data_IF_978543150541
#
_entry.id   IF_978543150541
#
_cell.length_a   1.000
_cell.length_b   1.000
_cell.length_c   1.000
_cell.angle_alpha   90.00
_cell.angle_beta   90.00
_cell.angle_gamma   90.00
#
_symmetry.space_group_name_H-M   'P 1'
#
loop_
_entity.id
_entity.type
_entity.pdbx_description
1 polymer ?
#
# COMPACT_ATOMS: atom_id res chain seq x y z
N UNK A 1 10.35 9.37 -8.37
CA UNK A 1 11.13 9.16 -8.70
C UNK A 1 12.15 8.82 -7.33
N UNK A 2 11.29 8.02 -6.28
CA UNK A 2 12.08 7.50 -5.31
C UNK A 2 11.95 5.98 -5.11
N UNK A 3 10.97 4.87 -5.61
CA UNK A 3 11.04 3.92 -5.99
C UNK A 3 12.09 3.35 -6.81
N UNK A 4 12.68 3.90 -7.54
CA UNK A 4 13.86 4.14 -8.60
C UNK A 4 15.49 3.55 -7.80
N UNK A 5 15.53 3.59 -6.64
CA UNK A 5 16.44 3.25 -5.85
C UNK A 5 16.82 2.57 -4.82
N UNK A 6 15.86 1.82 -4.43
CA UNK A 6 15.68 0.95 -3.31
C UNK A 6 14.94 -0.46 -3.97
N UNK A 7 15.73 -1.06 -3.78
CA UNK A 7 14.38 -2.86 -3.98
C UNK A 7 13.34 -2.50 -3.42
N UNK A 8 12.09 -2.38 -4.71
CA UNK A 8 10.63 -2.49 -4.35
C UNK A 8 10.54 -3.72 -3.19
N UNK A 9 10.85 -4.36 -3.51
CA UNK A 9 10.19 -5.93 -3.23
C UNK A 9 10.60 -5.69 -0.89
N UNK A 10 12.07 -4.97 -0.85
CA UNK A 10 12.33 -5.22 0.60
C UNK A 10 11.44 -3.89 1.16
N UNK A 11 11.45 -2.86 -0.09
CA UNK A 11 10.52 -2.29 0.53
C UNK A 11 9.11 -1.63 0.82
N UNK A 12 8.37 -2.73 0.29
CA UNK A 12 7.03 -3.15 0.07
C UNK A 12 6.83 -3.56 1.46
N UNK A 13 7.64 -5.05 1.77
CA UNK A 13 7.44 -5.99 2.97
C UNK A 13 7.63 -5.66 4.09
N UNK A 14 8.74 -4.61 4.12
CA UNK A 14 9.25 -4.20 5.17
C UNK A 14 8.23 -3.06 6.06
N UNK A 15 7.19 -2.16 5.28
CA UNK A 15 5.88 -1.73 5.40
C UNK A 15 4.77 -2.42 5.80
N UNK A 16 4.72 -3.69 5.26
CA UNK A 16 3.62 -4.57 5.23
C UNK A 16 3.72 -5.15 6.85
N UNK A 17 5.36 -5.54 7.47
CA UNK A 17 5.63 -6.07 8.19
C UNK A 17 4.99 -4.71 9.62
N UNK A 18 6.01 -3.46 9.32
CA UNK A 18 4.91 -2.55 10.26
C UNK A 18 3.88 -2.30 10.45
N UNK A 19 3.11 -2.19 9.54
CA UNK A 19 1.82 -2.57 9.71
C UNK A 19 1.12 -3.48 10.54
N UNK A 20 1.27 -4.76 10.25
CA UNK A 20 0.91 -5.78 11.08
C UNK A 20 1.30 -6.18 12.63
N UNK A 21 2.48 -5.50 13.00
CA UNK A 21 3.20 -5.72 14.39
C UNK A 21 1.68 -4.83 15.35
N UNK A 22 2.13 -3.16 14.57
CA UNK A 22 1.25 -1.86 15.01
C UNK A 22 -0.45 -2.23 15.02
N UNK A 23 -1.08 -3.22 13.72
CA UNK A 23 -2.39 -3.74 13.70
C UNK A 23 -2.41 -4.72 15.06
N UNK A 24 -1.18 -5.67 15.34
CA UNK A 24 -1.12 -6.75 16.13
C UNK A 24 -1.22 -6.33 17.78
N UNK A 25 -0.29 -5.25 17.91
CA UNK A 25 -0.62 -4.13 19.13
C UNK A 25 -1.74 -3.47 19.47
N UNK A 26 -2.55 -3.46 18.70
CA UNK A 26 -3.91 -2.70 19.11
C UNK A 26 -4.51 -3.57 19.72
N UNK A 27 -4.71 -5.32 19.65
CA UNK A 27 -5.02 -6.52 20.09
C UNK A 27 -4.77 -6.09 21.90
N UNK A 28 -3.41 -5.53 22.30
CA UNK A 28 -3.09 -5.45 23.67
C UNK A 28 -3.69 -4.27 24.03
N UNK A 29 -4.47 -3.59 23.62
CA UNK A 29 -4.50 -2.46 24.16
C UNK A 29 -6.24 -2.59 25.29
N UNK A 30 -5.62 -1.81 26.54
CA UNK A 30 -7.12 -1.74 27.41
C UNK A 30 -7.82 -0.65 27.75
N UNK A 31 -7.38 0.11 27.62
CA UNK A 31 -7.98 1.88 27.50
C UNK A 31 -8.15 2.62 26.16
N UNK A 32 -8.68 3.36 25.86
CA UNK A 32 -9.49 4.41 24.90
C UNK A 32 -8.27 5.17 24.32
N UNK A 33 -7.51 5.62 25.37
CA UNK A 33 -6.18 6.53 24.70
C UNK A 33 -5.21 5.56 23.96
N UNK A 34 -5.24 4.38 24.41
CA UNK A 34 -4.03 3.62 23.76
C UNK A 34 -4.50 3.52 22.63
N UNK A 35 -6.13 3.16 22.21
CA UNK A 35 -6.48 2.82 21.14
C UNK A 35 -6.39 3.84 19.97
N UNK A 36 -5.98 5.21 20.62
CA UNK A 36 -5.84 6.58 19.54
C UNK A 36 -4.43 6.79 19.63
N UNK A 37 -3.86 6.27 20.49
CA UNK A 37 -2.13 6.18 19.84
C UNK A 37 -1.91 5.29 18.96
N UNK A 38 -2.71 3.93 18.93
CA UNK A 38 -2.42 2.95 18.36
C UNK A 38 -2.72 3.17 16.83
N UNK A 39 -3.92 3.90 16.76
CA UNK A 39 -3.98 4.58 15.48
C UNK A 39 -3.34 5.59 15.04
N UNK A 40 -3.26 5.94 15.92
CA UNK A 40 -1.86 7.69 15.71
C UNK A 40 -0.35 7.66 14.60
N UNK A 41 -0.10 6.73 15.43
CA UNK A 41 0.80 5.61 15.13
C UNK A 41 0.38 4.93 14.03
N UNK A 42 -0.51 4.10 13.97
CA UNK A 42 -0.51 3.82 12.42
C UNK A 42 -0.96 4.04 11.03
N UNK A 43 -1.18 5.32 11.62
CA UNK A 43 -1.17 6.44 10.56
C UNK A 43 -0.24 7.12 10.35
N UNK A 44 0.78 7.57 11.19
CA UNK A 44 2.06 7.71 11.00
C UNK A 44 2.79 6.89 10.26
N UNK A 45 2.74 5.17 10.51
CA UNK A 45 3.33 4.49 9.43
C UNK A 45 2.68 4.64 7.69
N UNK A 46 1.63 4.84 7.65
CA UNK A 46 1.07 4.76 6.21
C UNK A 46 1.47 6.21 6.01
N UNK A 47 1.30 7.22 6.56
CA UNK A 47 2.14 8.52 5.70
C UNK A 47 3.35 9.00 5.61
N UNK A 48 4.02 8.20 6.20
CA UNK A 48 5.43 8.38 6.59
C UNK A 48 6.49 8.06 4.69
N UNK A 49 6.24 9.00 4.06
CA UNK A 49 6.85 9.45 2.68
C UNK A 49 8.14 10.29 3.07
N UNK A 50 9.00 9.37 3.94
CA UNK A 50 10.26 10.31 3.61
C UNK A 50 11.13 10.58 2.02
N UNK A 51 11.09 11.74 1.85
CA UNK A 51 11.56 12.64 0.88
C UNK A 51 12.71 13.13 0.62
N UNK A 52 13.94 11.60 0.83
CA UNK A 52 15.56 11.65 0.58
C UNK A 52 15.64 12.86 -0.06
N UNK A 53 16.16 14.30 -0.45
CA UNK A 53 16.43 14.97 -1.25
C UNK A 53 18.09 14.80 -1.35
N UNK A 54 18.60 14.46 -2.47
CA UNK A 54 19.70 14.53 -2.74
C UNK A 54 20.97 15.46 -2.53
N UNK A 55 21.83 15.89 -1.51
CA UNK A 55 22.43 17.01 -1.61
C UNK A 55 23.51 15.92 -1.26
N UNK A 56 25.13 15.92 -2.30
CA UNK A 56 26.01 15.79 -2.31
C UNK A 56 26.51 14.33 -1.70
N UNK A 57 26.76 12.93 -2.26
CA UNK A 57 27.72 12.58 -2.38
C UNK A 57 28.19 11.79 -0.61
N UNK A 58 27.11 11.42 0.01
CA UNK A 58 27.82 9.93 1.12
C UNK A 58 26.21 9.28 1.65
N UNK A 59 26.09 8.34 1.00
CA UNK A 59 24.63 7.12 1.32
C UNK A 59 24.75 7.01 2.24
N UNK A 60 24.39 7.95 3.64
CA UNK A 60 24.21 7.11 4.88
C UNK A 60 22.70 6.39 4.95
N UNK A 61 22.51 5.18 5.16
CA UNK A 61 21.48 4.34 5.34
C UNK A 61 21.05 4.21 6.53
N UNK A 62 20.50 5.16 7.29
CA UNK A 62 19.43 4.72 8.65
C UNK A 62 18.56 5.46 8.64
N UNK A 63 17.37 5.65 7.51
CA UNK A 63 16.03 5.96 7.92
C UNK A 63 14.97 5.19 7.63
N UNK A 64 14.14 4.78 8.10
CA UNK A 64 13.13 3.82 8.34
C UNK A 64 12.12 3.93 6.71
N UNK A 65 11.94 2.67 6.30
CA UNK A 65 11.48 2.80 5.01
C UNK A 65 9.56 2.79 4.85
N UNK A 66 9.12 3.55 5.32
CA UNK A 66 8.06 3.13 6.06
C UNK A 66 7.24 3.82 5.13
N UNK A 67 6.64 3.59 3.89
CA UNK A 67 5.54 4.20 3.00
C UNK A 67 4.41 3.60 2.55
N UNK A 68 3.31 4.41 1.95
CA UNK A 68 2.16 3.04 1.60
C UNK A 68 2.91 2.03 0.25
N UNK A 69 1.88 1.22 0.53
CA UNK A 69 1.82 0.47 0.12
C UNK A 69 1.40 0.30 -1.57
N UNK A 70 0.65 1.02 -1.07
CA UNK A 70 -0.34 1.10 -2.99
C UNK A 70 0.58 2.03 -4.16
N UNK A 71 1.20 3.15 -3.54
CA UNK A 71 1.88 3.81 -4.94
C UNK A 71 3.08 3.00 -4.61
N UNK A 72 3.99 2.32 -4.01
CA UNK A 72 4.95 1.11 -4.24
C UNK A 72 4.16 -0.13 -5.30
N UNK A 73 3.27 -0.32 -5.12
CA UNK A 73 2.71 -1.83 -6.06
C UNK A 73 2.37 -1.30 -7.55
N UNK A 74 2.09 0.08 -7.28
CA UNK A 74 1.52 0.63 -8.76
C UNK A 74 2.92 1.09 -9.30
N UNK A 75 3.85 1.39 -8.92
CA UNK A 75 5.30 1.88 -9.43
C UNK A 75 5.63 0.40 -9.85
N UNK A 76 5.97 -0.53 -8.95
CA UNK A 76 6.62 -2.20 -9.44
C UNK A 76 5.64 -2.51 -11.04
N UNK A 77 4.37 -2.23 -10.74
CA UNK A 77 3.72 -2.47 -11.97
C UNK A 77 3.92 -1.54 -12.96
N UNK A 78 4.19 -0.45 -12.84
CA UNK A 78 4.90 0.52 -14.19
C UNK A 78 6.04 0.11 -13.82
N UNK A 79 6.74 -0.47 -14.01
CA UNK A 79 8.32 -0.92 -14.77
C UNK A 79 8.34 -2.43 -14.93
N UNK A 80 7.48 -3.27 -14.39
CA UNK A 80 7.06 -4.44 -15.42
C UNK A 80 6.02 -4.58 -16.68
N UNK A 81 5.15 -3.40 -16.90
CA UNK A 81 4.03 -3.58 -18.02
C UNK A 81 4.13 -2.62 -19.02
N UNK A 82 3.41 -2.16 -19.86
CA UNK A 82 3.40 -1.13 -20.59
C UNK A 82 2.07 -0.57 -20.47
N UNK A 83 2.20 0.52 -21.32
CA UNK A 83 0.89 1.69 -20.15
C UNK A 83 -0.57 1.42 -21.19
N UNK A 84 -0.43 0.18 -21.89
CA UNK A 84 -1.89 -0.77 -22.59
C UNK A 84 -1.65 -1.73 -21.44
N UNK A 85 -1.32 -2.51 -20.92
CA UNK A 85 -1.47 -3.44 -20.13
C UNK A 85 -1.75 -2.96 -18.68
N UNK A 86 -0.99 -1.58 -18.36
CA UNK A 86 -0.80 -1.11 -16.86
C UNK A 86 -2.47 -1.19 -16.12
N UNK A 87 -3.60 -0.30 -17.19
CA UNK A 87 -4.68 -0.28 -16.44
C UNK A 87 -5.14 -1.35 -16.02
N UNK A 88 -5.29 -2.60 -17.11
CA UNK A 88 -5.89 -3.94 -16.39
C UNK A 88 -5.27 -4.30 -15.19
N UNK A 89 -3.86 -4.98 -15.29
CA UNK A 89 -2.83 -4.95 -14.09
C UNK A 89 -3.70 -4.49 -12.78
N UNK A 90 -3.85 -2.95 -12.97
CA UNK A 90 -3.89 -2.15 -11.94
C UNK A 90 -5.55 -2.57 -11.23
N UNK A 91 -6.53 -3.07 -12.34
CA UNK A 91 -7.73 -3.28 -12.28
C UNK A 91 -7.72 -4.45 -11.25
N UNK A 92 -6.82 -5.88 -11.98
CA UNK A 92 -6.42 -7.24 -11.12
C UNK A 92 -6.32 -6.75 -9.60
N UNK A 93 -5.70 -5.60 -9.18
CA UNK A 93 -4.97 -5.44 -8.23
C UNK A 93 -6.26 -4.83 -7.45
N UNK A 94 -7.03 -3.47 -8.08
CA UNK A 94 -8.18 -3.07 -7.20
C UNK A 94 -9.15 -3.81 -6.87
N UNK A 95 -9.21 -5.17 -7.33
CA UNK A 95 -10.39 -6.45 -7.38
C UNK A 95 -10.12 -7.21 -6.17
N UNK A 96 -8.96 -7.17 -5.74
CA UNK A 96 -8.30 -7.45 -4.08
C UNK A 96 -8.34 -6.81 -3.36
N UNK A 97 -9.05 -5.58 -3.18
CA UNK A 97 -9.73 -5.02 -2.09
C UNK A 97 -10.90 -5.07 -2.12
N UNK A 98 -11.78 -5.47 -3.05
CA UNK A 98 -13.24 -5.72 -3.25
C UNK A 98 -13.51 -7.14 -2.56
N UNK A 99 -12.27 -7.64 -2.65
CA UNK A 99 -12.65 -9.33 -2.58
C UNK A 99 -12.28 -8.99 -0.91
N UNK A 100 -11.26 -8.23 -0.46
CA UNK A 100 -11.19 -8.31 0.70
C UNK A 100 -12.21 -7.41 1.80
N UNK A 101 -12.97 -6.66 1.55
CA UNK A 101 -14.11 -6.14 1.95
C UNK A 101 -15.14 -6.30 2.17
N UNK A 102 -15.35 -7.48 0.71
CA UNK A 102 -16.75 -8.69 1.43
C UNK A 102 -16.07 -9.70 2.17
N UNK A 103 -14.76 -10.44 2.38
CA UNK A 103 -14.54 -11.65 3.37
C UNK A 103 -14.55 -10.89 4.80
N UNK A 104 -14.21 -9.39 4.68
CA UNK A 104 -13.92 -9.17 6.00
C UNK A 104 -15.24 -9.12 7.19
N UNK A 105 -16.15 -8.80 6.65
CA UNK A 105 -17.60 -9.10 7.47
C UNK A 105 -17.58 -10.14 7.83
N UNK A 106 -17.52 -11.71 6.87
CA UNK A 106 -17.25 -12.94 7.51
C UNK A 106 -16.06 -13.43 8.33
N UNK A 107 -15.09 -12.99 8.14
CA UNK A 107 -14.03 -13.12 9.48
C UNK A 107 -14.81 -12.19 10.54
N UNK A 108 -14.96 -11.50 10.34
CA UNK A 108 -15.53 -10.41 11.78
C UNK A 108 -16.79 -11.99 12.56
N UNK A 109 -18.05 -12.19 11.68
CA UNK A 109 -18.85 -12.76 12.12
C UNK A 109 -18.09 -14.12 12.58
N UNK A 110 -17.55 -14.75 12.17
CA UNK A 110 -16.48 -16.48 12.80
C UNK A 110 -16.00 -15.97 13.79
N UNK A 111 -15.04 -14.62 14.23
CA UNK A 111 -14.51 -14.42 15.02
C UNK A 111 -15.48 -14.26 16.49
N UNK A 112 -16.30 -13.43 16.22
CA UNK A 112 -17.11 -13.20 17.33
C UNK A 112 -18.46 -14.10 17.67
N UNK A 113 -18.61 -15.20 16.65
CA UNK A 113 -18.93 -16.42 17.28
C UNK A 113 -18.69 -17.68 17.62
N UNK A 114 -17.57 -18.06 17.23
CA UNK A 114 -16.17 -18.67 17.49
C UNK A 114 -15.26 -18.73 18.87
N UNK A 115 -14.81 -17.77 18.66
CA UNK A 115 -13.79 -17.38 19.30
C UNK A 115 -14.09 -15.96 20.69
N UNK A 116 -15.07 -15.81 20.76
CA UNK A 116 -15.75 -14.91 21.87
C UNK A 116 -14.88 -15.45 23.03
N UNK A 117 -14.79 -15.03 23.89
CA UNK A 117 -14.04 -15.06 25.28
C UNK A 117 -13.56 -16.47 25.63
N UNK A 118 -12.62 -16.99 24.46
CA UNK A 118 -11.73 -18.05 24.36
C UNK A 118 -10.23 -17.38 24.94
N UNK A 119 -10.00 -18.01 26.02
CA UNK A 119 -8.92 -17.55 26.67
C UNK A 119 -8.82 -16.37 27.58
N UNK A 120 -10.11 -15.58 27.63
CA UNK A 120 -10.18 -14.77 28.36
C UNK A 120 -10.61 -13.43 27.44
N UNK A 121 -10.24 -13.34 26.17
CA UNK A 121 -9.73 -12.54 25.31
C UNK A 121 -11.53 -12.41 24.46
N UNK A 122 -11.56 -10.85 24.41
CA UNK A 122 -12.75 -10.51 23.63
C UNK A 122 -12.37 -10.70 21.89
N UNK A 123 -13.44 -11.08 21.16
CA UNK A 123 -13.43 -11.57 19.98
C UNK A 123 -12.70 -10.21 19.16
N UNK A 124 -13.04 -9.17 19.18
CA UNK A 124 -12.47 -7.91 18.23
C UNK A 124 -11.01 -8.35 18.42
N UNK A 125 -10.46 -8.71 19.38
CA UNK A 125 -8.80 -8.48 19.70
C UNK A 125 -8.28 -9.92 18.81
N UNK A 126 -8.81 -10.80 18.86
CA UNK A 126 -8.74 -12.12 17.97
C UNK A 126 -8.91 -11.71 16.57
N UNK A 127 -9.41 -10.79 16.00
CA UNK A 127 -9.75 -10.06 14.32
C UNK A 127 -8.12 -9.65 14.31
N UNK A 128 -7.95 -8.57 15.07
CA UNK A 128 -6.60 -8.18 15.22
C UNK A 128 -5.13 -8.75 15.04
N UNK A 129 -5.47 -10.00 15.86
CA UNK A 129 -3.99 -10.68 15.96
C UNK A 129 -4.40 -12.24 14.91
N UNK A 130 -5.16 -12.23 14.38
CA UNK A 130 -5.56 -13.24 13.28
C UNK A 130 -5.23 -12.51 11.79
N UNK A 131 -5.69 -11.34 11.52
CA UNK A 131 -5.47 -10.19 10.44
C UNK A 131 -4.01 -9.60 10.44
N UNK A 132 -3.29 -9.34 11.76
CA UNK A 132 -2.10 -9.35 11.70
C UNK A 132 -0.63 -10.12 11.35
N UNK A 133 -1.27 -11.57 11.70
CA UNK A 133 -0.17 -12.81 11.95
C UNK A 133 -0.28 -13.31 10.24
N UNK A 134 -1.81 -13.57 9.42
CA UNK A 134 -1.52 -13.77 8.28
C UNK A 134 -0.78 -12.75 7.70
N UNK A 135 -1.13 -11.57 7.72
CA UNK A 135 -0.33 -10.45 7.09
C UNK A 135 1.58 -10.38 6.97
N UNK A 136 1.43 -10.59 8.37
CA UNK A 136 3.09 -10.55 8.77
C UNK A 136 3.77 -11.71 8.16
N UNK A 137 2.68 -13.03 7.76
CA UNK A 137 3.56 -14.32 7.02
C UNK A 137 3.49 -14.12 5.63
N UNK A 138 2.51 -13.13 4.93
CA UNK A 138 2.41 -12.86 3.38
C UNK A 138 3.57 -11.97 3.47
N UNK A 139 3.83 -10.96 4.02
CA UNK A 139 4.66 -9.99 3.91
C UNK A 139 6.11 -10.41 3.48
N UNK A 140 6.55 -11.89 4.74
CA UNK A 140 7.52 -12.23 4.62
C UNK A 140 7.78 -13.33 3.52
N UNK A 141 6.74 -13.77 3.01
CA UNK A 141 6.70 -14.53 1.61
C UNK A 141 6.94 -13.66 0.53
N UNK A 142 6.61 -12.24 0.31
CA UNK A 142 6.27 -10.88 -0.46
C UNK A 142 7.83 -10.95 -0.29
N UNK A 143 8.78 -10.82 0.67
CA UNK A 143 9.78 -10.34 0.20
C UNK A 143 11.13 -11.79 -0.27
N UNK A 144 10.76 -13.05 -0.35
CA UNK A 144 11.64 -13.37 -1.64
C UNK A 144 10.96 -13.83 -2.50
N UNK A 145 9.61 -13.38 -2.57
CA UNK A 145 8.72 -13.62 -4.18
C UNK A 145 8.89 -12.48 -4.97
N UNK A 146 8.72 -11.18 -4.71
CA UNK A 146 8.65 -9.63 -4.96
C UNK A 146 10.09 -9.55 -5.99
N UNK A 147 9.60 -9.16 -7.23
CA UNK A 147 11.01 -9.01 -8.05
C UNK A 147 11.71 -7.36 -8.07
N UNK A 148 12.23 -7.01 -7.62
CA UNK A 148 12.80 -5.75 -7.56
C UNK A 148 12.70 -5.31 -8.73
N UNK A 149 13.51 -5.37 -10.01
CA UNK A 149 13.44 -4.86 -11.01
C UNK A 149 14.01 -5.92 -12.31
N UNK A 150 13.39 -5.66 -13.42
CA UNK A 150 13.49 -6.67 -15.08
C UNK A 150 14.58 -6.90 -15.40
N UNK A 151 15.78 -5.89 -14.97
CA UNK A 151 17.61 -6.73 -15.37
C UNK A 151 17.79 -7.43 -14.06
N UNK A 152 17.85 -7.62 -12.93
CA UNK A 152 18.27 -8.19 -11.87
C UNK A 152 17.21 -9.20 -11.31
N UNK A 153 16.02 -9.53 -12.29
CA UNK A 153 15.04 -10.53 -12.14
C UNK A 153 15.28 -12.09 -11.55
N UNK A 154 15.66 -12.82 -9.98
CA UNK A 154 16.05 -13.96 -10.32
C UNK A 154 15.31 -15.08 -10.75
N UNK A 155 14.08 -15.09 -11.17
CA UNK A 155 13.52 -15.75 -12.09
C UNK A 155 12.78 -15.76 -13.44
N UNK A 156 13.63 -14.78 -13.99
CA UNK A 156 13.46 -14.38 -15.52
C UNK A 156 14.86 -14.83 -15.92
N UNK A 157 14.90 -15.49 -16.62
CA UNK A 157 16.19 -15.98 -18.08
C UNK A 157 17.17 -14.78 -18.74
N UNK A 158 18.40 -14.60 -19.11
CA UNK A 158 18.77 -13.58 -19.06
C UNK A 158 17.92 -13.14 -20.95
N UNK A 159 17.70 -13.87 -21.79
CA UNK A 159 16.93 -13.80 -22.89
C UNK A 159 15.26 -12.96 -22.93
N UNK A 160 14.95 -13.42 -21.66
CA UNK A 160 13.74 -12.54 -21.28
C UNK A 160 13.81 -11.23 -20.29
N UNK A 161 14.93 -11.04 -19.74
CA UNK A 161 15.40 -9.82 -19.00
C UNK A 161 15.62 -9.07 -20.30
N UNK A 162 16.24 -9.51 -21.33
CA UNK A 162 16.64 -8.13 -22.71
C UNK A 162 15.40 -7.54 -22.88
N UNK A 163 14.47 -8.89 -23.51
CA UNK A 163 13.20 -8.84 -24.29
C UNK A 163 12.63 -7.86 -23.43
N UNK A 164 12.13 -7.80 -21.95
CA UNK A 164 11.87 -7.03 -20.80
C UNK A 164 11.46 -5.79 -20.77
N UNK A 165 13.15 -5.64 -20.92
CA UNK A 165 13.68 -4.07 -20.54
C UNK A 165 13.62 -3.47 -21.72
N UNK A 166 13.73 -3.81 -23.20
CA UNK A 166 13.52 -3.25 -25.10
C UNK A 166 11.77 -3.16 -25.15
N UNK A 167 11.08 -3.82 -24.47
CA UNK A 167 9.60 -3.46 -24.54
C UNK A 167 9.49 -2.12 -24.12
N UNK A 168 10.18 -2.21 -22.64
CA UNK A 168 9.78 -0.59 -22.05
C UNK A 168 10.13 0.08 -22.42
N UNK A 169 11.52 0.17 -22.47
CA UNK A 169 12.22 1.64 -23.58
C UNK A 169 11.64 1.74 -25.27
N UNK A 170 10.92 1.03 -25.88
CA UNK A 170 9.96 1.03 -27.07
C UNK A 170 8.96 1.70 -26.59
N UNK A 171 8.22 1.49 -25.24
CA UNK A 171 6.64 2.10 -25.21
C UNK A 171 7.49 3.17 -24.37
N UNK A 172 8.53 3.62 -23.75
CA UNK A 172 9.11 5.10 -23.58
C UNK A 172 8.99 6.05 -24.31
N UNK A 173 8.56 5.80 -25.15
CA UNK A 173 8.62 7.44 -26.34
C UNK A 173 8.22 8.22 -25.90
N UNK A 174 8.92 9.53 -26.02
CA UNK A 174 7.99 10.95 -25.69
C UNK A 174 8.78 11.82 -24.26
N UNK A 175 10.11 10.68 -23.39
CA UNK A 175 10.41 11.31 -21.67
C UNK A 175 10.75 12.96 -22.45
N UNK A 176 10.37 14.05 -22.45
CA UNK A 176 10.43 15.33 -22.34
C UNK A 176 11.44 15.75 -20.97
N UNK A 177 12.79 16.21 -21.15
CA UNK A 177 13.54 15.86 -19.65
C UNK A 177 12.90 16.65 -18.55
N UNK A 178 12.84 16.30 -17.40
CA UNK A 178 12.03 16.53 -16.67
C UNK A 178 12.69 17.57 -15.68
N UNK A 179 11.44 19.12 -15.83
CA UNK A 179 12.32 20.49 -15.23
C UNK A 179 12.15 19.74 -13.57
N UNK A 180 12.77 21.41 -12.97
CA UNK A 180 12.98 20.87 -11.70
C UNK A 180 11.51 20.15 -10.60
N UNK A 181 11.64 19.71 -9.82
CA UNK A 181 10.53 19.42 -8.82
C UNK A 181 9.14 20.67 -9.19
N UNK A 182 9.78 21.15 -8.30
CA UNK A 182 8.90 22.37 -7.77
C UNK A 182 8.28 23.02 -9.26
N UNK A 183 9.14 22.95 -10.27
CA UNK A 183 7.97 23.26 -11.41
C UNK A 183 7.20 22.53 -12.04
N UNK A 184 7.44 21.70 -11.52
CA UNK A 184 6.74 20.09 -11.99
C UNK A 184 4.90 20.41 -11.04
N UNK A 185 5.06 20.29 -9.81
CA UNK A 185 4.73 20.80 -8.76
C UNK A 185 3.54 21.76 -8.73
N UNK A 186 4.38 23.28 -9.46
CA UNK A 186 3.57 24.40 -9.50
C UNK A 186 2.78 24.44 -11.16
N UNK A 187 3.30 23.70 -12.01
CA UNK A 187 2.50 23.09 -12.94
C UNK A 187 1.32 22.55 -12.68
N UNK A 188 1.37 21.51 -12.00
CA UNK A 188 0.08 20.51 -11.33
C UNK A 188 -0.88 21.25 -10.43
N UNK A 189 -0.62 22.28 -9.61
CA UNK A 189 -1.50 23.11 -8.85
C UNK A 189 -2.32 24.51 -9.96
N UNK A 190 -1.60 24.90 -10.95
CA UNK A 190 -1.84 25.64 -12.00
C UNK A 190 -2.90 24.66 -12.84
N UNK A 191 -3.13 23.41 -13.37
CA UNK A 191 -3.84 22.93 -13.99
C UNK A 191 -5.22 22.69 -13.40
N UNK A 192 -6.41 23.21 -13.82
CA UNK A 192 -7.57 23.05 -13.76
C UNK A 192 -7.99 21.58 -13.72
N UNK A 193 -7.49 21.13 -14.40
CA UNK A 193 -7.79 19.01 -14.70
C UNK A 193 -7.33 18.45 -13.25
N UNK A 194 -6.23 18.71 -12.45
CA UNK A 194 -6.04 18.43 -11.41
C UNK A 194 -7.01 18.26 -10.09
N UNK A 195 -7.58 19.72 -10.28
CA UNK A 195 -8.43 20.05 -8.99
C UNK A 195 -9.68 19.62 -9.51
N UNK A 196 -10.13 19.30 -10.83
CA UNK A 196 -11.52 18.06 -11.14
C UNK A 196 -11.16 16.96 -10.55
N UNK A 197 -9.82 16.57 -11.00
CA UNK A 197 -9.91 15.03 -10.29
C UNK A 197 -9.69 14.77 -8.91
N UNK A 198 -9.32 15.76 -8.22
CA UNK A 198 -8.80 15.96 -6.68
C UNK A 198 -10.45 16.23 -5.95
N UNK A 199 -11.43 16.97 -6.86
CA UNK A 199 -12.61 17.20 -6.32
C UNK A 199 -13.36 15.60 -6.56
N UNK A 200 -13.50 15.10 -7.78
CA UNK A 200 -13.95 14.19 -8.04
C UNK A 200 -13.74 12.89 -7.15
N UNK A 201 -12.54 12.80 -6.99
CA UNK A 201 -12.20 11.44 -5.79
C UNK A 201 -12.66 11.90 -4.48
N UNK A 202 -12.42 13.28 -3.94
CA UNK A 202 -13.11 13.55 -2.88
C UNK A 202 -14.84 13.22 -2.73
N UNK A 203 -15.30 13.52 -3.63
CA UNK A 203 -16.53 13.18 -3.71
C UNK A 203 -16.86 11.54 -3.55
N UNK A 204 -16.15 11.14 -4.76
CA UNK A 204 -15.97 9.46 -4.56
C UNK A 204 -15.60 8.85 -2.88
N UNK A 205 -14.33 9.56 -2.68
CA UNK A 205 -14.64 8.92 -0.98
C UNK A 205 -15.86 9.02 -0.01
N UNK A 206 -16.37 10.66 -0.25
CA UNK A 206 -17.51 10.98 0.62
C UNK A 206 -18.47 9.68 0.29
N UNK A 207 -18.81 9.46 -0.79
CA UNK A 207 -19.80 8.21 -0.91
C UNK A 207 -19.74 6.95 -0.51
N UNK A 208 -18.29 6.33 -0.96
CA UNK A 208 -17.94 5.25 0.15
C UNK A 208 -18.01 5.20 1.79
N UNK A 209 -17.90 6.44 2.48
CA UNK A 209 -18.20 6.37 3.49
C UNK A 209 -19.59 5.95 4.25
N UNK A 210 -20.50 6.21 4.00
CA UNK A 210 -21.81 5.74 3.96
C UNK A 210 -21.48 4.22 4.60
N UNK A 211 -20.44 3.10 4.20
CA UNK A 211 -20.77 2.23 4.34
C UNK A 211 -19.91 1.64 6.20
N UNK A 212 -19.80 2.78 6.67
CA UNK A 212 -19.08 2.86 7.74
C UNK A 212 -20.44 2.91 9.22
N UNK A 213 -21.27 3.55 8.74
CA UNK A 213 -22.80 3.31 9.24
C UNK A 213 -23.89 2.38 8.67
N UNK A 214 -23.25 1.69 8.26
CA UNK A 214 -24.50 0.49 7.79
C UNK A 214 -24.35 0.26 9.14
N UNK A 215 -24.10 -0.72 9.64
CA UNK A 215 -24.56 -1.51 11.31
C UNK A 215 -25.84 -0.54 11.41
N UNK A 216 -24.96 0.80 11.94
CA UNK A 216 -26.16 1.66 12.47
C UNK A 216 -27.60 2.11 11.69
N UNK A 217 -27.54 1.94 10.56
CA UNK A 217 -28.63 2.21 9.76
C UNK A 217 -29.37 1.33 9.96
N UNK A 218 -28.66 -0.09 9.59
CA UNK A 218 -29.92 -1.24 9.78
C UNK A 218 -30.40 -1.61 10.94
N UNK A 219 -29.66 -0.99 12.08
CA UNK A 219 -30.26 -1.33 13.45
C UNK A 219 -31.59 -0.32 14.19
N UNK A 220 -31.65 0.83 13.07
CA UNK A 220 -32.93 1.64 13.25
C UNK A 220 -33.78 1.23 12.74
N UNK A 221 -34.06 0.28 11.42
CA UNK A 221 -34.96 0.04 10.76
C UNK A 221 -35.61 -1.56 11.70
#
# INVERSE_FOLDING_TARGET
MFLARTSPSIYMSTCMIGWAAISAATAGVKNYSGLVACRFFLGFVEAVSRTKQVKGGAQANLGSPFQPFYPGALYLLSIFYTRKELATRISILYTGQVVSTGCSGLIAAATFTTLDQVKGIAGWKWLFIIEGSVTALIAVFGFFLLPDDPSVTRWLTEDERQLAVERIHRDTVGRQERGSIMDGLKQALKDPKTWLFCACQNFHISAVSFNAYFPTLVRTM
#
